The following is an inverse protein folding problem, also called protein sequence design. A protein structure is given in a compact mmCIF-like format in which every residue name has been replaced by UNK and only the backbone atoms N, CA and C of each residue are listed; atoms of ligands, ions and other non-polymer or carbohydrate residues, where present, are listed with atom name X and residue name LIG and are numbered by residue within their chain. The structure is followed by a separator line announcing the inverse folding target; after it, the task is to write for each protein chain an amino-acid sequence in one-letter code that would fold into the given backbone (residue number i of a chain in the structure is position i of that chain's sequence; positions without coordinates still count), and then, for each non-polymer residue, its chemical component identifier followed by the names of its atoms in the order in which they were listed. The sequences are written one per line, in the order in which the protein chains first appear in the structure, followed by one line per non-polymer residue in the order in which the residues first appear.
data_IF_831728650885
#
_entry.id   IF_831728650885
#
_cell.length_a   1.000
_cell.length_b   1.000
_cell.length_c   1.000
_cell.angle_alpha   90.00
_cell.angle_beta   90.00
_cell.angle_gamma   90.00
#
_symmetry.space_group_name_H-M   'P 1'
#
loop_
_entity.id
_entity.type
_entity.pdbx_description
1 polymer ?
#
# COMPACT_ATOMS: atom_id res chain seq x y z
N UNK A 1 29.48 3.56 -26.30
CA UNK A 1 29.41 1.86 -26.82
C UNK A 1 28.87 1.26 -25.62
N UNK A 2 27.25 0.57 -26.50
CA UNK A 2 26.37 0.20 -25.79
C UNK A 2 26.67 -1.14 -25.08
N UNK A 3 26.69 -1.95 -24.24
CA UNK A 3 27.43 -3.47 -24.00
C UNK A 3 26.49 -4.17 -24.59
N UNK A 4 26.96 -4.69 -25.74
CA UNK A 4 25.92 -5.79 -26.40
C UNK A 4 26.35 -7.15 -25.61
N UNK A 5 24.88 -7.01 -24.97
CA UNK A 5 24.49 -8.79 -23.93
C UNK A 5 24.15 -9.19 -24.43
N UNK A 6 24.91 -9.89 -25.70
CA UNK A 6 24.17 -11.43 -26.29
C UNK A 6 23.77 -12.25 -24.94
N UNK A 7 22.49 -12.12 -25.18
CA UNK A 7 22.01 -13.51 -24.13
C UNK A 7 22.11 -14.97 -24.93
N UNK A 8 22.50 -15.55 -24.36
CA UNK A 8 22.75 -17.18 -25.17
C UNK A 8 21.69 -17.62 -24.79
N UNK A 9 21.05 -17.79 -25.55
CA UNK A 9 19.39 -18.80 -25.55
C UNK A 9 19.64 -20.05 -25.15
N UNK A 10 20.13 -19.67 -23.77
CA UNK A 10 19.92 -21.58 -23.05
C UNK A 10 18.35 -22.13 -22.84
N UNK A 11 18.77 -23.49 -22.89
CA UNK A 11 17.53 -24.46 -23.50
C UNK A 11 16.21 -23.89 -22.16
N UNK A 12 15.43 -23.38 -22.59
CA UNK A 12 13.98 -22.56 -22.01
C UNK A 12 14.00 -22.31 -20.91
N UNK A 13 14.47 -21.33 -19.98
CA UNK A 13 13.68 -21.15 -18.74
C UNK A 13 12.40 -20.68 -18.64
N UNK A 14 11.68 -21.83 -17.57
CA UNK A 14 10.61 -22.18 -17.51
C UNK A 14 9.53 -20.85 -17.17
N UNK A 15 10.08 -19.92 -16.42
CA UNK A 15 9.15 -18.32 -16.37
C UNK A 15 9.07 -17.28 -17.58
N UNK A 16 10.83 -17.48 -18.54
CA UNK A 16 10.69 -16.71 -19.30
C UNK A 16 9.85 -16.88 -20.22
N UNK A 17 9.69 -18.81 -20.81
CA UNK A 17 8.47 -19.17 -21.66
C UNK A 17 7.12 -18.48 -20.99
N UNK A 18 6.79 -18.98 -20.36
CA UNK A 18 5.53 -17.88 -19.65
C UNK A 18 5.40 -16.75 -19.90
N UNK A 19 6.47 -15.79 -20.17
CA UNK A 19 6.33 -14.31 -20.37
C UNK A 19 6.62 -14.38 -21.71
N UNK A 20 6.74 -14.97 -22.47
CA UNK A 20 6.68 -15.06 -23.84
C UNK A 20 5.24 -15.53 -24.17
N UNK A 21 3.83 -15.45 -23.45
CA UNK A 21 2.51 -15.91 -24.11
C UNK A 21 2.12 -14.18 -23.86
N UNK A 22 1.06 -14.05 -25.70
CA UNK A 22 0.57 -13.02 -25.51
C UNK A 22 -0.72 -13.23 -24.40
N UNK A 23 -0.95 -14.25 -24.21
CA UNK A 23 -2.09 -13.87 -22.85
C UNK A 23 -1.65 -13.77 -21.73
N UNK A 24 -0.28 -13.72 -21.07
CA UNK A 24 0.51 -13.46 -20.12
C UNK A 24 0.64 -11.83 -19.92
N UNK A 25 1.04 -11.32 -21.46
CA UNK A 25 1.32 -9.58 -21.27
C UNK A 25 -0.19 -8.94 -21.93
N UNK A 26 -1.12 -10.00 -22.45
CA UNK A 26 -2.95 -9.09 -22.66
C UNK A 26 -3.34 -8.96 -21.03
N UNK A 27 -3.20 -9.95 -20.14
CA UNK A 27 -3.11 -10.47 -18.68
C UNK A 27 -2.65 -9.00 -17.81
N UNK A 28 -1.25 -8.60 -18.05
CA UNK A 28 -1.14 -7.68 -17.37
C UNK A 28 -1.73 -6.51 -17.89
N UNK A 29 -1.52 -6.21 -19.37
CA UNK A 29 -2.27 -4.88 -20.00
C UNK A 29 -3.58 -4.60 -19.03
N UNK A 30 -4.35 -5.43 -19.07
CA UNK A 30 -5.85 -5.10 -18.25
C UNK A 30 -5.20 -4.64 -16.95
N UNK A 31 -4.81 -5.23 -16.20
CA UNK A 31 -4.62 -4.67 -14.79
C UNK A 31 -3.89 -3.61 -14.54
N UNK A 32 -2.97 -3.06 -15.79
CA UNK A 32 -2.56 -1.46 -15.63
C UNK A 32 -3.80 -0.70 -16.15
N UNK A 33 -4.44 -1.09 -17.20
CA UNK A 33 -5.82 -0.31 -17.42
C UNK A 33 -6.64 -0.20 -16.48
N UNK A 34 -6.95 -0.88 -15.78
CA UNK A 34 -7.96 -0.85 -14.39
C UNK A 34 -7.40 -0.13 -13.43
N UNK A 35 -6.13 0.19 -13.34
CA UNK A 35 -5.33 1.25 -12.60
C UNK A 35 -5.20 2.45 -13.00
N UNK A 36 -5.86 2.82 -14.09
CA UNK A 36 -5.66 4.33 -14.93
C UNK A 36 -4.12 4.77 -14.80
N UNK A 37 -3.15 4.04 -14.95
CA UNK A 37 -1.77 3.93 -14.89
C UNK A 37 -1.24 5.17 -15.92
N UNK A 38 -0.47 6.41 -14.63
CA UNK A 38 0.18 7.20 -15.85
C UNK A 38 1.56 6.72 -16.96
N UNK A 39 1.81 6.98 -18.12
CA UNK A 39 2.68 6.58 -19.19
C UNK A 39 4.11 7.77 -18.19
N UNK A 40 5.33 6.95 -19.12
CA UNK A 40 6.55 7.34 -18.86
C UNK A 40 7.41 8.14 -20.06
N UNK A 41 8.62 7.78 -19.96
CA UNK A 41 8.75 8.94 -20.62
C UNK A 41 8.67 9.17 -22.25
N UNK A 42 8.28 7.99 -22.72
CA UNK A 42 7.41 7.91 -24.04
C UNK A 42 6.22 8.83 -24.75
N UNK A 43 5.78 9.39 -22.99
CA UNK A 43 4.18 10.43 -23.18
C UNK A 43 3.57 9.18 -23.63
N UNK A 44 2.92 8.05 -24.05
CA UNK A 44 2.17 7.33 -23.93
C UNK A 44 1.39 7.01 -23.28
N UNK A 45 -0.06 7.33 -23.05
CA UNK A 45 -1.10 7.19 -22.38
C UNK A 45 -1.77 5.82 -21.71
N UNK A 46 -2.42 5.74 -20.78
CA UNK A 46 -3.40 4.01 -21.31
C UNK A 46 -4.24 4.02 -22.44
N UNK A 47 -5.13 5.54 -22.64
CA UNK A 47 -5.77 5.68 -23.85
C UNK A 47 -4.88 5.45 -25.33
N UNK A 48 -3.63 5.96 -25.22
CA UNK A 48 -2.93 6.07 -26.21
C UNK A 48 -2.76 5.01 -26.67
N UNK A 49 -2.35 3.84 -25.57
CA UNK A 49 -1.84 2.51 -25.69
C UNK A 49 -2.99 1.55 -25.89
N UNK A 50 -4.58 2.29 -25.64
CA UNK A 50 -5.44 1.15 -25.51
C UNK A 50 -6.12 0.95 -27.03
N UNK A 51 -5.40 2.63 -27.80
CA UNK A 51 -6.38 2.40 -29.49
C UNK A 51 -5.67 1.81 -29.78
N UNK A 52 -3.98 1.07 -29.91
CA UNK A 52 -3.48 0.00 -30.14
C UNK A 52 -3.35 -1.36 -29.64
N UNK A 53 -3.76 -1.61 -28.61
CA UNK A 53 -3.36 -2.47 -27.44
C UNK A 53 -3.07 -3.19 -28.15
N UNK A 54 -3.45 -4.10 -29.19
CA UNK A 54 -3.27 -5.97 -29.71
C UNK A 54 -1.81 -5.80 -30.64
N UNK A 55 -1.74 -4.69 -31.40
CA UNK A 55 -0.17 -4.15 -31.83
C UNK A 55 0.96 -3.93 -31.10
N UNK A 56 0.60 -2.84 -30.35
CA UNK A 56 1.80 -2.98 -29.14
C UNK A 56 2.03 -4.13 -28.12
N UNK A 57 1.13 -5.20 -28.05
CA UNK A 57 1.71 -6.03 -27.44
C UNK A 57 2.14 -7.34 -28.18
N UNK A 58 1.94 -7.02 -29.37
CA UNK A 58 2.44 -8.29 -30.54
C UNK A 58 4.11 -8.11 -30.53
N UNK A 59 4.32 -6.40 -30.63
CA UNK A 59 5.26 -5.73 -30.50
C UNK A 59 6.49 -5.96 -29.62
N UNK A 60 5.83 -6.04 -28.16
CA UNK A 60 6.24 -6.64 -27.15
C UNK A 60 6.75 -7.89 -27.22
N UNK A 61 5.84 -8.96 -27.37
CA UNK A 61 6.06 -10.35 -27.71
C UNK A 61 6.87 -10.67 -28.43
N UNK A 62 7.17 -9.91 -29.94
CA UNK A 62 8.06 -10.18 -30.31
C UNK A 62 9.68 -9.68 -29.64
N UNK A 63 9.81 -8.16 -29.18
CA UNK A 63 11.05 -8.10 -28.51
C UNK A 63 11.43 -9.37 -27.50
N UNK A 64 10.64 -9.36 -26.76
CA UNK A 64 10.78 -10.93 -25.61
C UNK A 64 11.01 -11.84 -26.71
N UNK A 65 10.50 -12.45 -27.49
CA UNK A 65 10.84 -13.73 -28.50
C UNK A 65 12.41 -13.68 -28.52
N UNK A 66 12.75 -12.64 -29.05
CA UNK A 66 14.19 -12.17 -30.20
C UNK A 66 15.14 -11.91 -28.99
N UNK A 67 14.35 -11.94 -28.10
CA UNK A 67 15.72 -11.39 -26.95
C UNK A 67 16.37 -9.67 -27.20
N UNK A 68 15.48 -8.78 -28.01
CA UNK A 68 15.99 -7.85 -28.07
C UNK A 68 15.24 -6.93 -27.57
N UNK A 69 14.45 -6.95 -26.41
CA UNK A 69 13.80 -5.77 -25.25
C UNK A 69 14.73 -5.15 -24.44
N UNK A 70 14.70 -3.82 -24.58
CA UNK A 70 15.71 -2.92 -23.89
C UNK A 70 14.44 -1.85 -22.89
N UNK A 71 14.60 -1.61 -21.85
CA UNK A 71 14.20 -0.80 -20.98
C UNK A 71 14.48 0.46 -21.33
N UNK A 72 13.15 0.99 -21.26
CA UNK A 72 13.08 2.35 -21.67
C UNK A 72 13.47 2.99 -19.81
N UNK A 73 14.44 4.48 -20.09
CA UNK A 73 14.58 5.18 -19.02
C UNK A 73 13.43 5.77 -18.06
N UNK A 74 13.34 5.55 -16.89
CA UNK A 74 12.26 5.90 -15.63
C UNK A 74 12.16 7.77 -15.94
N UNK A 75 11.63 8.07 -16.34
CA UNK A 75 11.27 9.38 -16.36
C UNK A 75 10.99 9.79 -14.82
N UNK A 76 12.10 10.67 -14.04
CA UNK A 76 11.43 11.15 -12.64
C UNK A 76 10.51 12.20 -12.38
N UNK A 77 9.53 11.97 -11.52
CA UNK A 77 8.38 12.44 -10.54
C UNK A 77 8.58 12.56 -9.17
N UNK A 78 8.57 14.02 -9.12
CA UNK A 78 8.40 14.38 -7.38
C UNK A 78 7.29 14.22 -6.89
N UNK A 79 7.03 13.90 -5.55
CA UNK A 79 5.89 14.08 -4.91
C UNK A 79 6.26 14.69 -3.45
N UNK A 80 5.80 15.41 -2.45
CA UNK A 80 5.78 15.86 -1.50
C UNK A 80 5.40 14.90 -0.47
N UNK A 81 6.51 14.64 0.29
CA UNK A 81 6.04 13.90 1.56
C UNK A 81 5.04 14.71 2.40
N UNK A 82 4.61 13.95 3.52
CA UNK A 82 4.05 14.59 4.81
C UNK A 82 4.48 15.55 5.81
N UNK A 83 6.19 15.55 5.88
CA UNK A 83 7.25 16.06 6.61
C UNK A 83 7.58 17.31 5.92
N UNK A 84 7.10 17.44 4.36
CA UNK A 84 7.33 18.01 4.14
C UNK A 84 8.44 18.41 2.40
N UNK A 85 9.25 16.90 3.09
CA UNK A 85 10.45 16.72 2.55
C UNK A 85 10.03 15.87 0.61
N UNK A 86 10.97 16.18 -0.25
CA UNK A 86 10.66 15.31 -2.09
C UNK A 86 10.93 14.04 -1.87
N UNK A 87 10.16 13.25 -2.36
CA UNK A 87 10.45 11.94 -2.90
C UNK A 87 10.35 11.53 -4.16
N UNK A 88 11.44 10.93 -4.86
CA UNK A 88 11.45 10.94 -6.63
C UNK A 88 11.36 9.82 -6.12
N UNK A 89 9.94 9.72 -7.71
CA UNK A 89 9.44 8.57 -8.10
C UNK A 89 9.84 8.40 -9.38
N UNK A 90 10.27 7.36 -9.76
CA UNK A 90 10.27 6.56 -11.10
C UNK A 90 9.03 6.84 -11.83
N UNK A 91 8.96 6.94 -13.08
CA UNK A 91 8.01 6.72 -14.39
C UNK A 91 8.16 5.89 -14.83
N UNK A 92 7.52 4.48 -15.41
CA UNK A 92 7.59 3.76 -16.16
C UNK A 92 7.33 3.92 -17.51
N UNK A 93 7.41 3.53 -18.49
CA UNK A 93 6.52 3.49 -19.81
C UNK A 93 5.46 2.26 -19.82
N UNK A 94 4.43 2.17 -20.51
CA UNK A 94 2.98 1.36 -20.40
C UNK A 94 3.67 0.09 -20.78
N UNK A 95 4.89 -0.12 -21.67
CA UNK A 95 5.18 -1.55 -21.92
C UNK A 95 5.99 -1.98 -20.90
N UNK A 96 7.06 -1.27 -20.51
CA UNK A 96 7.99 -1.64 -19.00
C UNK A 96 7.09 -1.93 -18.01
N UNK A 97 5.73 -1.51 -18.10
CA UNK A 97 5.20 -1.83 -16.46
C UNK A 97 4.49 -3.23 -17.10
N UNK A 98 3.77 -3.15 -18.51
CA UNK A 98 3.34 -4.59 -18.71
C UNK A 98 4.20 -5.36 -18.60
N UNK A 99 5.25 -5.65 -19.38
CA UNK A 99 6.39 -6.70 -19.22
C UNK A 99 6.89 -7.11 -17.50
N UNK A 100 6.96 -6.09 -16.73
CA UNK A 100 7.30 -6.42 -15.05
C UNK A 100 6.20 -7.04 -14.47
N UNK A 101 4.76 -6.02 -14.53
CA UNK A 101 3.62 -6.79 -14.44
C UNK A 101 3.44 -8.58 -14.55
N UNK A 102 3.72 -9.09 -15.54
CA UNK A 102 3.72 -10.43 -16.24
C UNK A 102 4.20 -10.39 -15.40
N UNK A 103 5.97 -10.31 -15.64
CA UNK A 103 6.74 -11.22 -14.59
C UNK A 103 6.80 -11.45 -12.72
N UNK A 104 6.22 -10.19 -12.46
CA UNK A 104 5.83 -10.09 -11.25
C UNK A 104 4.37 -11.50 -11.17
N UNK A 105 3.43 -11.44 -11.81
CA UNK A 105 2.57 -12.62 -12.08
C UNK A 105 2.99 -13.91 -11.76
N UNK A 106 4.12 -13.93 -12.56
CA UNK A 106 5.05 -15.20 -12.99
C UNK A 106 6.03 -15.69 -11.84
N UNK A 107 6.14 -14.87 -10.80
CA UNK A 107 7.68 -14.66 -10.30
C UNK A 107 7.14 -14.86 -8.60
N UNK A 108 5.88 -13.98 -8.21
CA UNK A 108 5.38 -13.94 -6.86
C UNK A 108 5.20 -15.26 -6.01
N UNK A 109 4.54 -15.93 -6.82
CA UNK A 109 3.81 -17.37 -6.08
C UNK A 109 5.00 -18.40 -5.62
N UNK A 110 6.43 -17.80 -6.15
CA UNK A 110 7.75 -18.67 -6.39
C UNK A 110 8.01 -18.01 -4.72
N UNK A 111 7.79 -16.61 -4.74
CA UNK A 111 8.39 -16.02 -3.63
C UNK A 111 8.22 -16.74 -2.22
N UNK A 112 6.60 -15.46 -2.64
CA UNK A 112 5.70 -16.49 -1.70
C UNK A 112 5.39 -17.57 -0.78
N UNK A 113 5.75 -18.86 -1.53
CA UNK A 113 5.95 -19.77 -0.59
C UNK A 113 7.01 -20.04 0.10
N UNK A 114 8.30 -18.71 0.43
CA UNK A 114 10.02 -18.50 1.20
C UNK A 114 9.17 -17.46 2.17
N UNK A 115 7.70 -16.78 2.06
CA UNK A 115 8.13 -15.83 2.40
C UNK A 115 7.48 -16.04 4.05
N UNK A 116 8.14 -15.64 5.26
CA UNK A 116 7.55 -15.86 6.91
C UNK A 116 6.13 -14.89 6.73
N UNK A 117 5.25 -15.40 7.64
CA UNK A 117 4.45 -14.82 7.95
C UNK A 117 4.12 -13.12 8.68
N UNK A 118 5.68 -12.84 9.43
CA UNK A 118 5.91 -12.00 9.96
C UNK A 118 5.64 -10.55 8.85
N UNK A 119 6.04 -11.21 7.43
CA UNK A 119 6.12 -9.63 6.66
C UNK A 119 4.79 -9.87 6.30
N UNK A 120 4.13 -8.56 6.11
CA UNK A 120 3.03 -8.14 5.34
C UNK A 120 2.60 -7.02 4.50
N UNK A 121 4.15 -5.85 4.20
CA UNK A 121 4.03 -5.09 3.49
C UNK A 121 3.95 -5.97 1.85
N UNK A 122 3.07 -5.66 0.62
CA UNK A 122 2.83 -5.31 -0.79
C UNK A 122 2.69 -7.09 -0.78
N UNK A 123 2.24 -7.75 0.45
CA UNK A 123 2.25 -9.40 -0.58
C UNK A 123 0.66 -9.01 -0.62
N UNK A 124 0.21 -10.17 -1.48
CA UNK A 124 -1.43 -10.79 -1.61
C UNK A 124 -2.05 -11.35 -0.31
N UNK A 125 -3.00 -10.83 0.07
CA UNK A 125 -3.79 -11.66 0.99
C UNK A 125 -2.99 -10.38 2.33
N UNK A 126 -2.26 -10.07 2.33
CA UNK A 126 -1.56 -9.34 3.70
C UNK A 126 -1.86 -8.04 3.69
N UNK A 127 -1.52 -6.89 4.52
CA UNK A 127 -1.95 -6.03 4.69
C UNK A 127 -1.96 -4.70 5.71
N UNK A 128 -2.06 -3.74 6.15
CA UNK A 128 -1.53 -2.79 7.33
C UNK A 128 -2.67 -3.39 8.13
N UNK A 129 -3.97 -3.96 8.00
CA UNK A 129 -4.67 -3.77 9.24
C UNK A 129 -4.42 -5.04 9.53
N UNK A 130 -3.98 -6.52 9.11
CA UNK A 130 -3.29 -7.84 9.55
C UNK A 130 -2.37 -7.70 10.43
N UNK A 131 -1.26 -6.83 9.75
CA UNK A 131 0.17 -6.59 10.54
C UNK A 131 -0.20 -5.97 12.18
N UNK A 132 -1.61 -5.41 11.78
CA UNK A 132 -1.82 -4.38 13.23
C UNK A 132 -2.75 -5.69 14.29
N UNK A 133 -3.52 -6.61 13.90
CA UNK A 133 -4.04 -7.51 14.25
C UNK A 133 -3.07 -8.43 14.41
N UNK A 134 -2.03 -8.77 13.89
CA UNK A 134 -0.31 -9.59 14.69
C UNK A 134 0.02 -8.66 15.87
N UNK A 135 0.28 -7.65 15.57
CA UNK A 135 1.05 -6.70 16.78
C UNK A 135 0.16 -6.77 17.90
N UNK A 136 -1.05 -6.60 17.70
CA UNK A 136 -1.78 -6.45 19.02
C UNK A 136 -2.25 -7.85 19.62
N UNK A 137 -1.86 -9.00 19.08
CA UNK A 137 -2.25 -10.72 19.41
C UNK A 137 -0.77 -10.66 20.26
N UNK A 138 0.64 -10.31 19.34
CA UNK A 138 1.78 -10.40 20.54
C UNK A 138 1.68 -9.77 21.98
N UNK A 139 1.53 -8.10 21.81
CA UNK A 139 1.15 -7.64 23.03
C UNK A 139 0.20 -8.33 23.91
N UNK A 140 -1.27 -8.86 23.52
CA UNK A 140 -2.30 -9.00 24.30
C UNK A 140 -1.78 -10.86 24.67
N UNK A 141 -1.56 -11.41 24.15
CA UNK A 141 -1.79 -12.80 24.28
C UNK A 141 -0.34 -13.37 24.25
N UNK A 142 0.55 -13.11 23.85
CA UNK A 142 2.04 -13.71 24.31
C UNK A 142 2.87 -12.70 25.24
N UNK A 143 2.21 -11.85 25.91
CA UNK A 143 2.61 -11.04 26.75
C UNK A 143 3.85 -10.24 26.56
N UNK A 144 4.16 -9.28 25.10
CA UNK A 144 5.65 -9.14 25.09
C UNK A 144 5.09 -7.73 24.46
N UNK A 145 5.00 -7.01 26.05
CA UNK A 145 4.64 -5.68 25.96
C UNK A 145 5.98 -4.73 25.72
N UNK A 146 6.93 -5.00 25.55
CA UNK A 146 8.19 -4.24 25.69
C UNK A 146 8.34 -3.74 23.96
N UNK A 147 8.48 -2.86 23.19
CA UNK A 147 8.34 -2.90 21.67
C UNK A 147 9.32 -2.02 21.02
N UNK A 148 10.03 -2.35 19.97
CA UNK A 148 10.53 -1.03 19.41
C UNK A 148 10.09 -0.98 18.05
N UNK A 149 10.37 0.03 17.61
CA UNK A 149 9.09 0.38 15.99
C UNK A 149 10.30 0.80 15.60
N UNK A 150 10.61 0.48 14.68
CA UNK A 150 12.07 1.18 13.61
C UNK A 150 11.60 0.82 12.26
N UNK A 151 12.32 1.79 11.08
CA UNK A 151 12.12 2.46 9.82
C UNK A 151 13.81 1.90 9.03
N UNK A 152 13.69 0.84 8.06
CA UNK A 152 14.93 1.18 7.35
C UNK A 152 14.90 2.26 6.63
N UNK A 153 16.69 3.21 7.17
CA UNK A 153 16.83 4.38 6.00
C UNK A 153 17.04 4.30 4.89
N UNK A 154 16.00 4.76 4.22
CA UNK A 154 16.37 4.84 2.43
C UNK A 154 16.05 3.14 1.97
N UNK A 155 15.49 2.47 3.08
CA UNK A 155 15.50 1.17 2.21
C UNK A 155 15.45 1.00 0.76
N UNK A 156 14.59 0.93 0.17
CA UNK A 156 14.35 0.70 -1.58
C UNK A 156 16.15 1.34 -2.48
N UNK A 157 16.27 2.32 -1.90
CA UNK A 157 17.76 3.87 -2.32
C UNK A 157 19.26 2.88 -1.78
N UNK A 158 18.47 1.80 -0.93
CA UNK A 158 20.11 1.20 -0.50
C UNK A 158 20.40 -0.01 -0.69
N UNK A 159 19.43 -0.68 -1.51
CA UNK A 159 19.18 -2.27 -1.41
C UNK A 159 20.68 -2.36 -2.75
N UNK A 160 21.32 -3.16 -2.16
CA UNK A 160 22.81 -3.84 -3.65
C UNK A 160 21.85 -4.57 -4.21
N UNK A 161 22.33 -4.23 -5.34
CA UNK A 161 21.66 -5.17 -6.63
C UNK A 161 22.49 -6.07 -6.54
N UNK A 162 23.60 -6.78 -6.55
CA UNK A 162 24.35 -8.00 -6.42
C UNK A 162 23.88 -9.07 -5.49
N UNK A 163 23.74 -8.80 -4.47
CA UNK A 163 22.77 -9.86 -3.63
C UNK A 163 21.42 -10.36 -3.61
N UNK A 164 20.59 -9.28 -4.39
CA UNK A 164 19.38 -9.43 -4.88
C UNK A 164 19.01 -10.53 -6.24
N UNK A 165 19.84 -10.33 -6.66
CA UNK A 165 20.20 -10.92 -8.22
C UNK A 165 20.63 -12.31 -7.92
N UNK A 166 21.39 -12.68 -7.24
CA UNK A 166 22.07 -14.23 -6.23
C UNK A 166 20.65 -14.66 -5.76
N UNK A 167 20.25 -13.94 -4.85
CA UNK A 167 19.05 -14.60 -4.34
C UNK A 167 17.99 -15.17 -5.44
N UNK A 168 17.61 -14.13 -6.41
CA UNK A 168 16.57 -14.58 -7.98
C UNK A 168 17.38 -15.75 -8.41
N UNK A 169 18.73 -15.88 -8.32
CA UNK A 169 19.34 -16.99 -9.17
C UNK A 169 19.09 -18.30 -8.63
N UNK A 170 19.35 -18.29 -7.74
CA UNK A 170 19.33 -19.29 -6.42
C UNK A 170 18.01 -19.83 -6.13
N UNK A 171 16.72 -19.45 -6.13
CA UNK A 171 15.72 -19.62 -5.88
C UNK A 171 14.87 -19.93 -7.42
N UNK A 172 14.62 -19.17 -8.78
CA UNK A 172 14.61 -19.07 -9.73
C UNK A 172 14.90 -20.17 -10.62
N UNK A 173 16.20 -19.99 -10.80
CA UNK A 173 17.04 -20.87 -11.86
C UNK A 173 16.68 -20.56 -13.45
N UNK A 174 16.41 -19.47 -13.34
CA UNK A 174 16.11 -18.78 -14.75
C UNK A 174 16.92 -17.55 -14.99
N UNK A 175 17.66 -18.26 -16.16
CA UNK A 175 18.78 -16.90 -16.36
C UNK A 175 17.99 -15.64 -17.03
N UNK A 176 16.79 -15.85 -17.83
CA UNK A 176 17.07 -15.33 -18.75
C UNK A 176 15.90 -14.05 -17.70
N UNK A 177 14.97 -14.50 -16.78
CA UNK A 177 13.88 -13.61 -15.97
C UNK A 177 15.20 -12.81 -15.00
N UNK A 178 16.19 -13.27 -14.56
CA UNK A 178 17.77 -12.30 -13.93
C UNK A 178 18.11 -11.94 -14.95
N UNK A 179 18.22 -11.73 -16.40
CA UNK A 179 18.58 -10.74 -16.80
C UNK A 179 17.76 -9.66 -17.01
N UNK A 180 17.07 -9.96 -17.87
CA UNK A 180 15.85 -8.91 -17.93
C UNK A 180 15.29 -8.11 -16.35
N UNK A 181 15.28 -8.88 -14.64
CA UNK A 181 15.32 -8.36 -13.60
C UNK A 181 16.69 -7.31 -13.40
N UNK A 182 17.90 -7.68 -14.28
CA UNK A 182 18.91 -6.79 -14.27
C UNK A 182 18.94 -5.59 -15.21
N UNK A 183 18.33 -5.80 -15.97
CA UNK A 183 18.50 -4.82 -16.80
C UNK A 183 17.59 -3.86 -16.56
N UNK A 184 16.06 -4.21 -15.68
CA UNK A 184 15.65 -2.85 -14.99
C UNK A 184 16.16 -2.05 -13.53
N UNK A 185 16.95 -3.20 -12.55
CA UNK A 185 17.64 -2.97 -11.50
C UNK A 185 18.81 -1.48 -12.32
N UNK A 186 19.38 -1.84 -13.19
CA UNK A 186 20.41 -0.80 -14.20
C UNK A 186 19.67 0.34 -14.67
N UNK A 187 18.34 -0.01 -15.30
CA UNK A 187 18.33 1.37 -16.25
C UNK A 187 17.67 3.15 -15.73
N UNK A 188 18.48 3.25 -16.13
CA UNK A 188 18.86 4.97 -15.60
C UNK A 188 17.44 5.93 -15.66
N UNK A 189 17.64 6.80 -14.62
CA UNK A 189 16.35 7.90 -14.95
C UNK A 189 16.87 9.15 -15.55
N UNK A 190 15.76 9.72 -15.80
CA UNK A 190 15.96 10.96 -16.56
C UNK A 190 14.80 12.01 -15.81
N UNK A 191 15.55 13.33 -15.53
CA UNK A 191 14.65 14.63 -15.22
C UNK A 191 14.30 15.13 -16.20
N UNK A 192 13.05 15.92 -15.62
CA UNK A 192 12.67 16.83 -17.06
C UNK A 192 13.16 17.83 -17.39
N UNK A 193 14.83 17.84 -16.94
CA UNK A 193 15.32 18.79 -17.71
C UNK A 193 16.83 17.70 -18.56
N UNK A 194 16.08 16.56 -19.07
CA UNK A 194 16.88 15.53 -19.52
C UNK A 194 18.04 15.04 -19.02
N UNK A 195 18.36 15.50 -17.52
CA UNK A 195 19.41 15.08 -16.96
C UNK A 195 19.57 13.35 -16.88
N UNK A 196 19.89 13.21 -17.13
CA UNK A 196 20.27 11.56 -16.75
C UNK A 196 20.82 10.62 -15.48
N UNK A 197 20.47 10.14 -15.00
CA UNK A 197 21.39 9.67 -13.80
C UNK A 197 21.40 8.00 -13.98
N UNK A 198 22.34 7.32 -13.59
CA UNK A 198 22.58 6.05 -13.32
C UNK A 198 21.80 5.42 -11.91
N UNK A 199 21.74 4.08 -12.08
CA UNK A 199 20.97 3.38 -11.37
C UNK A 199 22.26 2.47 -10.88
N UNK A 200 23.39 2.88 -9.75
CA UNK A 200 23.63 1.83 -9.52
C UNK A 200 24.01 0.93 -8.50
N UNK A 201 23.37 1.22 -7.37
CA UNK A 201 22.34 1.17 -6.24
C UNK A 201 21.03 1.36 -6.12
N UNK A 202 20.31 0.65 -5.51
CA UNK A 202 18.52 0.87 -5.45
C UNK A 202 17.80 0.08 -5.98
N UNK A 203 16.39 -0.04 -5.39
CA UNK A 203 15.73 -0.73 -5.93
C UNK A 203 14.54 0.52 -6.49
N UNK A 204 14.73 0.47 -8.43
CA UNK A 204 13.90 1.92 -8.67
C UNK A 204 12.57 2.06 -7.48
N UNK A 205 12.57 3.19 -6.74
CA UNK A 205 10.77 3.95 -6.90
C UNK A 205 10.34 4.02 -7.53
N UNK A 206 8.99 3.23 -7.63
CA UNK A 206 7.53 3.22 -8.63
C UNK A 206 7.82 2.32 -9.86
N UNK A 207 9.19 1.48 -9.82
CA UNK A 207 8.69 -0.11 -10.46
C UNK A 207 8.00 -1.13 -9.74
N UNK A 208 7.67 -2.12 -10.88
CA UNK A 208 6.45 -2.90 -10.12
C UNK A 208 6.81 -4.08 -9.12
N UNK A 209 8.49 -4.12 -9.79
CA UNK A 209 8.93 -5.23 -9.21
C UNK A 209 9.87 -4.61 -7.70
N UNK A 210 9.96 -3.72 -7.16
CA UNK A 210 10.84 -3.20 -6.62
C UNK A 210 10.19 -3.15 -5.17
N UNK A 211 9.41 -3.97 -4.86
CA UNK A 211 8.23 -4.18 -3.30
C UNK A 211 8.88 -5.62 -3.37
N UNK A 212 8.58 -6.38 -4.30
CA UNK A 212 8.43 -7.81 -4.17
C UNK A 212 10.10 -8.28 -4.42
N UNK A 213 11.07 -7.00 -4.85
CA UNK A 213 12.39 -7.79 -4.34
C UNK A 213 13.10 -6.69 -2.71
N UNK A 214 12.06 -6.24 -2.64
CA UNK A 214 12.71 -5.53 -1.08
C UNK A 214 12.31 -7.12 -0.22
N UNK A 215 11.22 -7.63 -0.23
CA UNK A 215 10.80 -8.13 0.43
C UNK A 215 11.42 -10.13 0.28
N UNK A 216 11.69 -9.76 -1.17
CA UNK A 216 13.42 -11.05 -1.28
C UNK A 216 14.23 -10.63 0.22
N UNK A 217 14.90 -9.37 -0.25
CA UNK A 217 16.10 -9.34 0.32
C UNK A 217 16.10 -9.89 1.69
N UNK A 218 15.04 -8.96 2.32
CA UNK A 218 14.52 -8.57 3.45
C UNK A 218 13.89 -9.98 4.21
N UNK A 219 14.03 -10.99 3.22
CA UNK A 219 13.45 -12.11 3.78
C UNK A 219 14.37 -12.89 5.11
N UNK A 220 15.76 -13.12 4.74
CA UNK A 220 16.89 -13.51 5.51
C UNK A 220 16.88 -12.71 7.15
N UNK A 221 16.80 -11.05 6.86
CA UNK A 221 16.65 -10.48 7.84
C UNK A 221 15.63 -10.91 8.95
N UNK A 222 14.56 -11.44 8.41
CA UNK A 222 13.07 -11.67 9.14
C UNK A 222 13.48 -12.78 9.98
N UNK A 223 14.08 -14.08 8.79
CA UNK A 223 14.07 -15.26 9.63
C UNK A 223 15.68 -15.23 10.52
N UNK A 224 16.20 -14.45 10.36
CA UNK A 224 17.30 -14.24 11.52
C UNK A 224 16.64 -13.57 12.92
N UNK A 225 15.47 -12.86 12.57
CA UNK A 225 15.08 -11.91 13.93
C UNK A 225 13.92 -13.09 14.75
N UNK A 226 13.63 -13.70 13.49
CA UNK A 226 12.42 -14.72 14.57
C UNK A 226 13.22 -15.92 15.30
N UNK A 227 14.35 -16.56 14.92
CA UNK A 227 15.21 -17.31 15.55
C UNK A 227 15.49 -16.82 17.38
N UNK A 228 15.24 -16.05 17.32
CA UNK A 228 15.37 -15.38 19.09
C UNK A 228 13.80 -15.91 19.77
N UNK A 229 13.07 -16.34 18.74
CA UNK A 229 11.67 -16.55 20.01
C UNK A 229 10.95 -14.95 20.33
N UNK A 230 11.03 -14.02 19.79
CA UNK A 230 10.52 -13.18 19.96
C UNK A 230 8.87 -12.70 19.27
N UNK A 231 8.56 -11.25 19.41
CA UNK A 231 6.80 -11.07 18.42
C UNK A 231 7.76 -10.30 17.51
N UNK A 232 7.57 -10.41 16.55
CA UNK A 232 7.95 -9.74 15.57
C UNK A 232 7.02 -9.52 14.68
N UNK A 233 6.89 -8.19 13.74
CA UNK A 233 5.81 -7.95 12.66
C UNK A 233 6.17 -6.90 11.65
N UNK A 234 6.61 -7.46 10.29
CA UNK A 234 7.15 -6.44 8.95
C UNK A 234 6.62 -5.71 8.33
N UNK A 235 6.12 -4.74 8.10
CA UNK A 235 5.74 -4.29 6.90
C UNK A 235 6.56 -3.29 6.15
N UNK A 236 6.85 -3.72 4.90
CA UNK A 236 7.99 -2.81 3.86
C UNK A 236 9.31 -2.63 4.62
N UNK A 237 9.34 -1.52 5.03
CA UNK A 237 10.62 -1.10 5.56
C UNK A 237 10.70 -1.13 7.08
N UNK A 238 9.36 -0.85 7.30
CA UNK A 238 8.52 -0.41 8.77
C UNK A 238 8.79 -2.01 9.74
N UNK A 239 9.51 -1.65 10.87
CA UNK A 239 8.66 -2.96 11.56
C UNK A 239 9.14 -2.83 13.28
N UNK A 240 8.07 -3.88 13.51
CA UNK A 240 8.08 -3.72 15.05
C UNK A 240 9.21 -5.04 15.74
N UNK A 241 9.23 -4.98 16.79
CA UNK A 241 10.32 -5.98 17.61
C UNK A 241 9.88 -6.17 19.29
N UNK A 242 8.94 -6.99 19.47
CA UNK A 242 8.08 -6.97 21.26
C UNK A 242 8.79 -8.26 21.78
N UNK A 243 9.39 -7.75 23.16
CA UNK A 243 10.15 -8.30 23.93
C UNK A 243 9.14 -9.02 25.16
N UNK A 244 9.19 -9.43 26.11
CA UNK A 244 8.92 -9.38 27.14
C UNK A 244 9.56 -8.64 28.71
N UNK A 245 10.84 -7.74 28.32
CA UNK A 245 11.16 -6.94 29.13
C UNK A 245 12.03 -6.02 28.61
N UNK A 246 12.52 -4.76 29.08
CA UNK A 246 13.46 -3.53 28.34
C UNK A 246 14.49 -4.00 28.17
N UNK A 247 15.71 -4.83 28.75
CA UNK A 247 16.89 -5.24 28.01
C UNK A 247 16.71 -6.02 27.17
N UNK A 248 15.77 -7.07 26.90
CA UNK A 248 15.76 -7.81 25.43
C UNK A 248 15.61 -7.04 24.15
N UNK A 249 14.38 -6.02 25.08
CA UNK A 249 14.49 -5.24 23.42
C UNK A 249 15.76 -4.53 22.99
N UNK A 250 16.23 -3.84 23.86
CA UNK A 250 17.84 -3.15 23.79
C UNK A 250 18.69 -4.20 22.69
N UNK A 251 18.83 -5.19 23.40
CA UNK A 251 19.82 -6.04 22.83
C UNK A 251 19.17 -6.70 21.04
N UNK A 252 17.87 -6.50 21.22
CA UNK A 252 16.99 -6.97 20.13
C UNK A 252 17.74 -5.56 18.80
N UNK A 253 17.60 -4.61 19.72
CA UNK A 253 17.52 -3.38 18.28
C UNK A 253 19.51 -3.20 17.97
N UNK A 254 19.88 -3.27 19.47
CA UNK A 254 21.09 -3.80 19.40
C UNK A 254 22.05 -4.49 18.01
N UNK A 255 21.07 -6.06 17.96
CA UNK A 255 21.29 -6.91 16.80
C UNK A 255 20.49 -6.41 15.54
N UNK A 256 19.46 -6.35 15.35
CA UNK A 256 19.28 -6.13 14.39
C UNK A 256 19.53 -4.95 13.48
N UNK A 257 20.59 -3.13 13.92
CA UNK A 257 21.21 -2.33 13.59
C UNK A 257 22.26 -3.47 12.74
N UNK A 258 23.43 -4.33 13.86
CA UNK A 258 24.43 -4.66 13.57
C UNK A 258 24.26 -5.77 12.11
N UNK A 259 23.02 -6.32 12.54
CA UNK A 259 22.78 -7.30 11.42
C UNK A 259 22.68 -6.45 9.89
N UNK A 260 21.45 -5.35 10.02
CA UNK A 260 21.68 -4.66 8.97
C UNK A 260 22.79 -4.11 8.33
N UNK A 261 23.64 -3.48 8.87
CA UNK A 261 24.31 -2.67 8.50
C UNK A 261 25.64 -3.87 7.62
N UNK A 262 26.24 -5.02 8.71
CA UNK A 262 27.25 -5.87 8.22
C UNK A 262 26.64 -6.78 7.27
N UNK A 263 25.29 -7.00 7.02
CA UNK A 263 25.14 -8.43 6.15
C UNK A 263 24.25 -7.82 5.01
N UNK A 264 23.32 -6.60 5.42
CA UNK A 264 22.69 -6.05 4.58
C UNK A 264 22.56 -4.97 4.16
N UNK A 265 24.14 -4.24 4.06
CA UNK A 265 24.45 -2.82 3.89
C UNK A 265 23.37 -1.69 4.14
N UNK A 266 22.71 -1.89 5.05
CA UNK A 266 21.19 -0.98 5.43
C UNK A 266 21.24 -0.41 6.74
N UNK A 267 20.55 0.68 7.00
CA UNK A 267 20.81 1.11 8.33
C UNK A 267 19.53 1.48 8.80
N UNK A 268 19.64 1.47 10.00
CA UNK A 268 17.86 2.26 10.90
C UNK A 268 18.20 3.65 10.81
N UNK A 269 16.96 4.08 11.07
CA UNK A 269 16.40 5.40 11.04
C UNK A 269 16.77 5.50 12.62
N UNK A 270 17.19 6.70 13.01
CA UNK A 270 17.74 7.47 14.20
C UNK A 270 16.33 7.29 15.50
N UNK A 271 15.47 7.77 14.88
CA UNK A 271 14.38 7.92 15.30
C UNK A 271 13.43 6.54 15.88
N UNK A 272 13.90 5.25 15.91
CA UNK A 272 13.72 3.47 16.92
C UNK A 272 13.61 4.37 18.29
N UNK A 273 12.53 4.28 18.27
CA UNK A 273 11.56 4.00 19.95
C UNK A 273 11.40 2.81 20.32
N UNK A 274 11.98 2.83 22.08
CA UNK A 274 11.96 1.77 22.75
C UNK A 274 10.48 2.30 23.48
N UNK A 275 9.02 1.58 23.17
CA UNK A 275 8.01 1.54 23.70
C UNK A 275 7.89 0.76 25.27
N UNK A 276 7.52 1.04 26.27
CA UNK A 276 7.40 0.39 27.81
C UNK A 276 5.55 -0.01 27.76
N UNK A 277 5.19 -1.04 28.47
CA UNK A 277 4.08 -1.36 28.21
C UNK A 277 3.05 0.13 28.51
N UNK A 278 3.42 1.12 29.18
CA UNK A 278 2.42 2.42 29.73
C UNK A 278 2.85 3.68 28.58
N UNK A 279 3.47 3.44 27.31
CA UNK A 279 3.77 4.13 26.90
C UNK A 279 3.20 3.97 25.23
N UNK A 280 2.18 5.20 24.91
CA UNK A 280 1.93 4.52 23.35
C UNK A 280 3.37 4.80 22.56
N UNK A 281 2.89 4.40 21.21
CA UNK A 281 3.59 3.79 20.43
C UNK A 281 2.88 4.37 18.70
N UNK A 282 3.42 4.98 17.90
CA UNK A 282 2.68 4.29 16.30
C UNK A 282 3.39 3.44 15.66
N UNK A 283 2.63 2.63 14.80
CA UNK A 283 3.00 1.96 13.64
C UNK A 283 2.14 2.09 12.94
N UNK A 284 2.24 2.00 11.54
CA UNK A 284 1.45 2.16 10.15
C UNK A 284 0.42 2.64 10.35
N UNK A 285 0.28 4.43 11.00
CA UNK A 285 -0.40 5.33 10.88
C UNK A 285 -1.60 4.95 11.94
N UNK A 286 -1.43 4.22 13.14
CA UNK A 286 -2.30 4.15 14.41
C UNK A 286 -1.36 4.02 15.20
N UNK A 287 -1.68 4.89 16.44
CA UNK A 287 -1.45 4.58 17.84
C UNK A 287 -1.92 3.96 18.38
N UNK A 288 -0.78 2.56 19.33
CA UNK A 288 -0.93 1.35 19.92
C UNK A 288 -0.69 1.89 20.98
N UNK A 289 -1.27 1.47 22.24
CA UNK A 289 -0.92 1.52 23.77
C UNK A 289 -2.02 0.45 24.37
N UNK A 290 -1.13 -0.33 25.19
CA UNK A 290 -1.39 -1.46 25.62
C UNK A 290 -2.18 -2.43 25.13
N UNK A 291 -1.99 -2.67 23.64
CA UNK A 291 -2.27 -3.58 23.18
C UNK A 291 -3.76 -3.04 22.57
N UNK A 292 -4.03 -1.67 22.52
CA UNK A 292 -5.48 -1.45 22.17
C UNK A 292 -4.46 -0.16 20.59
N UNK A 293 -5.50 -0.38 19.98
CA UNK A 293 -5.15 0.59 19.00
C UNK A 293 -6.30 1.95 19.20
N UNK A 294 -6.07 2.67 19.30
CA UNK A 294 -5.96 4.61 20.07
C UNK A 294 -6.24 5.42 18.60
N UNK A 295 -7.67 6.26 18.30
CA UNK A 295 -7.47 7.01 17.44
C UNK A 295 -6.87 8.25 18.63
N UNK A 296 -5.50 9.24 17.74
CA UNK A 296 -5.05 10.17 17.89
C UNK A 296 -5.90 11.54 17.51
N UNK A 297 -6.08 12.48 18.71
CA UNK A 297 -6.59 13.81 18.26
C UNK A 297 -6.11 14.14 16.83
N UNK A 298 -4.96 14.27 16.95
CA UNK A 298 -3.81 14.67 15.66
C UNK A 298 -4.44 14.10 14.35
N UNK A 299 -4.45 12.58 14.34
CA UNK A 299 -5.19 11.62 13.56
C UNK A 299 -6.51 11.82 12.84
N UNK A 300 -7.50 12.33 14.34
CA UNK A 300 -8.53 12.88 13.78
C UNK A 300 -8.82 14.64 12.75
N UNK A 301 -7.53 14.86 13.15
CA UNK A 301 -7.10 16.36 12.32
C UNK A 301 -7.17 16.03 10.87
N UNK A 302 -6.30 14.90 10.86
CA UNK A 302 -5.57 14.72 9.43
C UNK A 302 -6.80 14.22 8.71
N UNK A 303 -7.54 13.49 9.36
CA UNK A 303 -8.71 12.79 8.74
C UNK A 303 -9.42 13.64 7.87
N UNK A 304 -10.03 14.97 9.03
CA UNK A 304 -10.89 15.83 8.69
C UNK A 304 -10.58 16.58 7.72
N UNK A 305 -9.22 17.15 7.75
CA UNK A 305 -8.67 17.99 6.50
C UNK A 305 -8.59 16.99 5.05
N UNK A 306 -8.17 15.39 5.45
CA UNK A 306 -8.29 14.93 4.09
C UNK A 306 -10.44 14.34 3.23
N UNK A 307 -11.02 14.65 4.93
CA UNK A 307 -12.79 14.57 4.18
C UNK A 307 -13.06 15.46 3.70
N UNK A 308 -12.27 16.88 4.27
CA UNK A 308 -12.78 18.23 3.82
C UNK A 308 -12.18 18.14 2.10
N UNK A 309 -10.88 18.16 1.82
CA UNK A 309 -10.39 18.17 0.25
C UNK A 309 -10.69 17.43 -0.68
N UNK A 310 -11.64 16.36 0.06
CA UNK A 310 -11.95 15.27 -1.18
C UNK A 310 -13.32 15.22 -1.61
N UNK A 311 -14.34 16.65 -0.51
CA UNK A 311 -16.01 16.72 -0.61
C UNK A 311 -16.00 17.63 -1.78
N UNK A 312 -16.78 16.62 -2.66
CA UNK A 312 -17.40 17.06 -3.56
C UNK A 312 -18.90 16.32 -4.00
N UNK A 313 -19.29 17.57 -4.82
CA UNK A 313 -20.87 16.84 -5.38
C UNK A 313 -20.70 17.12 -6.78
N UNK A 314 -21.18 15.82 -7.17
CA UNK A 314 -21.31 15.56 -8.69
C UNK A 314 -22.94 14.86 -8.83
N UNK A 315 -23.96 15.66 -9.70
CA UNK A 315 -25.08 15.65 -10.18
C UNK A 315 -25.95 15.46 -9.04
N UNK A 316 -26.04 16.07 -7.93
CA UNK A 316 -26.52 16.26 -6.81
C UNK A 316 -26.49 14.82 -5.71
N UNK A 317 -25.37 14.53 -5.88
CA UNK A 317 -24.84 13.27 -4.98
C UNK A 317 -23.35 13.41 -4.59
N UNK A 318 -22.58 12.89 -3.48
CA UNK A 318 -21.17 12.95 -3.42
C UNK A 318 -20.69 12.11 -4.29
N UNK A 319 -19.18 13.17 -4.73
CA UNK A 319 -18.30 12.68 -5.35
C UNK A 319 -17.67 11.04 -5.27
N UNK A 320 -17.79 10.61 -6.51
CA UNK A 320 -17.05 8.56 -6.21
C UNK A 320 -15.64 8.75 -5.46
N UNK A 321 -14.96 10.18 -5.57
CA UNK A 321 -13.66 9.85 -5.30
C UNK A 321 -13.69 9.99 -3.26
N UNK A 322 -14.77 11.37 -3.23
CA UNK A 322 -15.09 11.63 -1.75
C UNK A 322 -15.93 9.86 -1.05
N UNK A 323 -16.18 9.12 -1.42
CA UNK A 323 -17.00 7.69 -1.00
C UNK A 323 -16.29 7.26 -0.62
N UNK A 324 -15.49 7.16 -2.04
CA UNK A 324 -13.98 6.28 -1.60
C UNK A 324 -12.87 6.21 -0.51
N UNK A 325 -12.84 7.48 -0.46
CA UNK A 325 -12.23 7.77 0.72
C UNK A 325 -13.14 7.56 1.94
N UNK A 326 -14.02 7.74 1.85
CA UNK A 326 -14.72 7.45 3.54
C UNK A 326 -14.60 6.14 3.90
N UNK A 327 -15.36 5.30 2.44
CA UNK A 327 -15.25 3.77 2.69
C UNK A 327 -13.67 2.93 2.84
N UNK A 328 -12.48 3.82 2.57
CA UNK A 328 -11.13 3.45 2.85
C UNK A 328 -10.99 3.78 4.48
N UNK A 329 -11.08 4.53 4.86
CA UNK A 329 -10.95 5.20 6.25
C UNK A 329 -11.64 3.86 7.25
N UNK A 330 -13.23 3.54 6.47
CA UNK A 330 -13.94 2.92 7.79
C UNK A 330 -13.63 1.32 7.57
N UNK A 331 -12.85 0.73 6.09
CA UNK A 331 -12.91 -0.07 5.94
C UNK A 331 -11.04 -0.30 6.59
N UNK A 332 -10.74 0.21 6.64
CA UNK A 332 -9.24 0.29 7.45
C UNK A 332 -9.36 0.23 9.08
N UNK A 333 -9.87 1.69 9.60
CA UNK A 333 -9.96 1.46 11.07
C UNK A 333 -11.00 0.72 11.69
N UNK A 334 -12.01 -0.34 10.89
CA UNK A 334 -12.94 -1.07 11.09
C UNK A 334 -12.30 -2.30 11.66
N UNK A 335 -11.24 -2.31 10.67
CA UNK A 335 -10.31 -3.75 11.09
C UNK A 335 -9.83 -3.98 12.15
N UNK A 336 -8.98 -2.96 12.63
CA UNK A 336 -7.84 -2.27 13.64
C UNK A 336 -8.88 -1.95 15.10
N UNK A 337 -9.61 -1.05 14.95
CA UNK A 337 -9.98 -0.72 16.34
C UNK A 337 -10.94 -1.78 17.35
N UNK A 338 -10.91 -1.43 18.21
CA UNK A 338 -12.18 -2.14 19.27
C UNK A 338 -13.65 -1.25 19.15
N UNK A 339 -14.80 -1.73 19.57
CA UNK A 339 -16.08 -1.70 19.42
C UNK A 339 -16.04 -0.28 19.99
N UNK A 340 -15.66 0.47 21.28
CA UNK A 340 -15.66 1.49 21.63
C UNK A 340 -15.36 2.80 20.80
N UNK A 341 -13.95 2.50 20.15
CA UNK A 341 -13.00 3.18 19.03
C UNK A 341 -14.05 3.33 17.89
N UNK A 342 -14.57 2.50 17.52
CA UNK A 342 -15.43 2.08 16.10
C UNK A 342 -16.69 3.04 16.08
N UNK A 343 -17.05 3.28 17.38
CA UNK A 343 -18.30 3.89 17.44
C UNK A 343 -17.95 5.26 18.04
N UNK A 344 -16.84 5.75 18.22
CA UNK A 344 -16.15 6.92 18.05
C UNK A 344 -15.93 7.37 17.29
N UNK A 345 -15.09 6.94 16.26
CA UNK A 345 -14.96 6.95 14.69
C UNK A 345 -16.31 7.56 13.92
N UNK A 346 -17.09 6.15 13.81
CA UNK A 346 -18.61 6.86 12.98
C UNK A 346 -19.09 7.96 13.74
N UNK A 347 -19.00 8.17 14.91
CA UNK A 347 -19.59 9.20 15.19
C UNK A 347 -18.38 10.55 14.62
N UNK A 348 -17.53 10.60 14.59
CA UNK A 348 -16.69 11.71 13.92
C UNK A 348 -16.86 11.81 12.51
N UNK A 349 -17.16 10.55 11.48
CA UNK A 349 -17.49 10.45 10.51
C UNK A 349 -18.82 11.54 10.17
N UNK A 350 -19.97 10.79 10.94
CA UNK A 350 -20.94 11.80 10.71
C UNK A 350 -21.20 13.22 11.11
N UNK A 351 -20.56 13.51 12.14
CA UNK A 351 -20.13 14.85 12.38
C UNK A 351 -19.65 15.99 11.19
N UNK A 352 -18.24 14.90 10.58
CA UNK A 352 -17.66 15.98 9.71
C UNK A 352 -18.36 15.64 8.44
N UNK A 353 -19.23 15.01 8.48
CA UNK A 353 -20.25 14.66 7.17
C UNK A 353 -21.29 16.11 6.98
N UNK A 354 -22.21 16.01 8.54
CA UNK A 354 -22.79 16.85 8.90
C UNK A 354 -22.59 18.36 8.50
N UNK A 355 -21.38 18.54 9.05
CA UNK A 355 -20.49 19.82 9.15
C UNK A 355 -20.43 20.42 7.83
N UNK A 356 -20.14 19.42 6.59
CA UNK A 356 -19.67 19.73 5.24
C UNK A 356 -21.18 20.09 4.25
N UNK A 357 -21.77 18.74 4.94
CA UNK A 357 -23.57 19.17 4.22
C UNK A 357 -24.63 20.57 4.31
N UNK A 358 -24.00 20.85 5.75
CA UNK A 358 -24.81 21.59 6.16
C UNK A 358 -24.06 23.34 5.42
N UNK A 359 -22.58 23.20 5.42
CA UNK A 359 -21.68 24.04 4.76
C UNK A 359 -22.43 24.86 3.26
N UNK A 360 -22.83 23.22 2.43
CA UNK A 360 -22.86 22.92 1.13
C UNK A 360 -24.41 23.47 1.20
N UNK A 361 -25.23 23.29 1.64
CA UNK A 361 -26.54 22.97 1.46
C UNK A 361 -27.08 24.17 2.41
N UNK A 362 -27.54 24.91 2.90
CA UNK A 362 -28.41 25.56 4.02
C UNK A 362 -29.48 25.15 4.56
N UNK A 363 -30.36 23.88 3.48
CA UNK A 363 -31.83 23.68 3.18
C UNK A 363 -31.65 22.16 3.41
N UNK A 364 -30.49 21.17 3.56
CA UNK A 364 -30.78 19.94 3.88
C UNK A 364 -30.66 19.19 4.94
N UNK A 365 -32.29 18.99 5.51
CA UNK A 365 -32.08 17.27 6.63
C UNK A 365 -31.26 16.44 5.97
N UNK A 366 -30.23 15.88 6.20
CA UNK A 366 -29.65 14.88 5.83
C UNK A 366 -29.91 13.07 7.04
N UNK A 367 -30.59 12.43 6.79
CA UNK A 367 -30.39 10.98 7.41
C UNK A 367 -29.27 10.18 6.51
N UNK A 368 -28.33 9.94 7.82
CA UNK A 368 -27.06 9.28 7.48
C UNK A 368 -27.96 7.47 7.49
N UNK A 369 -28.05 6.95 7.28
CA UNK A 369 -28.02 5.22 7.58
C UNK A 369 -26.86 4.84 7.61
N UNK A 370 -26.34 4.66 8.50
CA UNK A 370 -25.65 3.64 8.48
C UNK A 370 -25.41 2.11 8.49
N UNK A 371 -25.08 1.72 7.53
CA UNK A 371 -26.10 -0.19 7.38
C UNK A 371 -24.87 -0.85 7.87
N UNK A 372 -25.40 -1.90 8.45
CA UNK A 372 -24.41 -2.92 8.79
C UNK A 372 -23.09 -3.36 7.98
N UNK A 373 -23.07 -3.32 6.52
CA UNK A 373 -22.37 -3.69 5.11
C UNK A 373 -21.83 -1.72 5.15
N UNK A 374 -20.64 -1.66 4.79
CA UNK A 374 -19.77 -0.64 4.24
C UNK A 374 -19.88 0.53 3.83
N UNK A 375 -21.25 0.73 3.55
CA UNK A 375 -21.50 1.45 2.40
C UNK A 375 -22.72 2.51 3.92
N UNK A 376 -21.94 4.31 3.46
CA UNK A 376 -22.90 4.85 3.63
C UNK A 376 -24.13 5.33 2.34
N UNK A 377 -25.11 5.63 3.50
CA UNK A 377 -26.39 5.51 1.74
C UNK A 377 -26.61 7.29 2.69
N UNK A 378 -26.49 8.10 1.62
CA UNK A 378 -26.71 9.39 1.46
C UNK A 378 -28.42 9.66 0.77
N UNK A 379 -29.37 10.13 1.69
CA UNK A 379 -31.10 10.18 1.21
C UNK A 379 -30.91 11.81 1.12
N UNK A 380 -31.33 12.69 0.26
CA UNK A 380 -32.22 13.91 0.53
C UNK A 380 -33.55 13.78 1.25
N UNK A 381 -33.98 14.38 1.81
CA UNK A 381 -34.89 14.61 2.75
C UNK A 381 -35.57 16.18 1.80
N UNK A 382 -36.46 15.88 1.04
CA UNK A 382 -37.46 17.14 1.00
C UNK A 382 -37.72 18.21 2.63
N UNK A 383 -37.12 19.43 2.07
CA UNK A 383 -37.72 20.22 3.60
C UNK A 383 -39.12 20.37 3.63
N UNK A 384 -40.06 19.75 4.31
CA UNK A 384 -41.25 20.12 4.46
C UNK A 384 -41.50 21.10 5.38
N UNK A 385 -41.57 22.39 4.82
CA UNK A 385 -41.98 23.67 5.24
C UNK A 385 -42.60 23.21 6.63
N UNK A 386 -41.91 23.73 8.16
CA UNK A 386 -42.14 23.57 9.32
C UNK A 386 -42.58 24.69 9.12
N UNK A 387 -43.68 25.48 8.52
CA UNK A 387 -44.76 26.58 9.16
C UNK A 387 -45.87 26.18 9.38
N UNK A 388 -46.71 24.96 10.28
CA UNK A 388 -47.58 25.02 10.62
C UNK A 388 -47.85 23.83 11.55
N UNK A 389 -48.61 23.88 12.70
CA UNK A 389 -48.77 23.23 13.68
C UNK A 389 -47.87 21.54 14.15
N UNK A 390 -47.36 22.34 15.76
CA UNK A 390 -47.40 21.19 16.71
C UNK A 390 -47.43 19.61 17.05
N UNK A 391 -47.84 19.18 15.67
CA UNK A 391 -47.68 17.68 15.89
C UNK A 391 -46.85 16.71 15.41
N UNK A 392 -45.55 17.45 14.44
CA UNK A 392 -44.55 16.92 14.02
C UNK A 392 -42.88 16.57 14.84
N UNK A 393 -43.19 16.87 16.17
CA UNK A 393 -42.03 16.49 16.85
C UNK A 393 -42.00 15.01 17.43
N UNK A 394 -43.28 14.43 17.40
CA UNK A 394 -43.25 13.15 17.77
C UNK A 394 -43.15 11.83 16.88
N UNK A 395 -43.41 12.54 15.32
CA UNK A 395 -42.50 11.66 14.74
C UNK A 395 -41.36 11.46 14.10
N UNK A 396 -40.49 12.41 14.39
CA UNK A 396 -39.21 12.33 14.55
C UNK A 396 -38.92 11.94 15.50
N UNK A 397 -39.06 12.12 16.86
CA UNK A 397 -38.78 10.78 17.82
C UNK A 397 -39.13 9.38 18.04
N UNK A 398 -39.90 9.38 17.45
CA UNK A 398 -40.17 7.60 16.74
C UNK A 398 -39.40 7.40 15.39
N UNK A 399 -38.96 8.06 14.75
CA UNK A 399 -37.77 7.69 13.88
C UNK A 399 -36.54 7.65 14.40
N UNK A 400 -36.30 7.78 15.30
CA UNK A 400 -34.75 7.80 16.14
C UNK A 400 -35.12 6.91 17.28
N UNK A 401 -35.54 6.48 17.65
CA UNK A 401 -36.75 5.74 18.65
C UNK A 401 -36.60 4.18 17.48
N UNK A 402 -36.83 3.70 16.19
CA UNK A 402 -36.73 3.06 15.46
C UNK A 402 -35.58 3.00 14.58
N UNK A 403 -34.53 3.47 14.36
CA UNK A 403 -33.38 3.61 14.67
C UNK A 403 -32.29 2.72 15.27
N UNK A 404 -32.60 3.59 17.14
CA UNK A 404 -32.05 2.81 17.98
C UNK A 404 -32.51 1.07 18.10
N UNK A 405 -33.61 0.94 17.62
CA UNK A 405 -34.18 -0.64 18.25
C UNK A 405 -33.92 -1.52 16.70
N UNK A 406 -33.29 -1.47 16.00
CA UNK A 406 -32.76 -2.39 15.31
C UNK A 406 -33.74 -3.15 14.23
N UNK A 407 -35.09 -2.42 14.37
CA UNK A 407 -36.08 -3.11 13.63
C UNK A 407 -36.82 -2.48 12.39
N UNK A 408 -36.01 -2.39 11.48
CA UNK A 408 -36.82 -2.33 9.76
C UNK A 408 -36.16 -2.21 8.36
N UNK A 409 -35.82 -3.11 8.44
CA UNK A 409 -35.62 -3.60 6.68
C UNK A 409 -36.42 -4.97 6.55
N UNK A 410 -37.52 -4.59 6.31
CA UNK A 410 -38.35 -6.12 5.12
C UNK A 410 -39.36 -4.99 4.68
N UNK A 411 -39.74 -4.86 3.71
CA UNK A 411 -40.45 -4.79 2.63
C UNK A 411 -40.57 -3.17 2.01
N UNK A 412 -40.15 -2.84 1.23
CA UNK A 412 -41.50 -2.22 0.01
C UNK A 412 -40.51 -2.40 -1.39
N UNK A 413 -41.11 -2.71 -1.98
CA UNK A 413 -40.74 -3.39 -3.67
C UNK A 413 -40.25 -2.01 -4.41
#
# INVERSE_FOLDING_TARGET
MLPTFMLKAGMGSQYYNQLCSRKTLRDAWLLIKAKHSKGGIDAITVADFDLEAEKHLDTLLAALITHTYIPMPMQKASTSKKDGSIRELGMLTIGDKIIQNAVKTIIEPVFEKKFLDVSYGYRPGKGPAKAIKRLLHIIRCEDRKWAVVCDIHNCFDSIPHAPVLHLLDDILKDNDISALIEMWLKMGKVSGNFKWSDNNLGLPQGAVLSPLLTNLYLNAFDKAIIAYNIGYVRYADDFVICCQNKETVQNMLGFARRMLLNDFQLTLNDNCRIGSPNQPFQFLGVKVNNGQVVLSKEKEEILKKRINESFGIENNKPSSNFLQILSGIKSYYGQVLMADEKNKLDAFLIDCLKERLNTAYKNWTISILVSKRTEYKIRRCKTLNLYSNGKEETQISQLQDKCRNGAVARRIN
#
